data_IF_698533128440
#
_entry.id   IF_698533128440
#
_cell.length_a   1.000
_cell.length_b   1.000
_cell.length_c   1.000
_cell.angle_alpha   90.00
_cell.angle_beta   90.00
_cell.angle_gamma   90.00
#
_symmetry.space_group_name_H-M   'P 1'
#
loop_
_entity.id
_entity.type
_entity.pdbx_description
1 polymer ?
#
# COMPACT_ATOMS: atom_id res chain seq x y z
N UNK A 1 5.22 -20.20 13.13
CA UNK A 1 4.08 -20.12 13.93
C UNK A 1 2.67 -20.81 13.68
N UNK A 2 2.26 -21.08 15.06
CA UNK A 2 0.70 -21.83 14.29
C UNK A 2 -0.32 -20.78 15.28
N UNK A 3 -1.39 -20.99 15.38
CA UNK A 3 -2.66 -20.09 15.54
C UNK A 3 -2.33 -19.51 16.80
N UNK A 4 -2.10 -20.66 17.76
CA UNK A 4 -1.92 -20.77 19.24
C UNK A 4 -0.83 -19.21 19.37
N UNK A 5 0.64 -19.91 18.62
CA UNK A 5 1.36 -18.84 19.14
C UNK A 5 1.74 -17.13 18.83
N UNK A 6 0.52 -17.43 17.35
CA UNK A 6 -0.10 -16.11 17.15
C UNK A 6 -0.52 -15.12 17.78
N UNK A 7 -1.84 -15.79 18.37
CA UNK A 7 -2.63 -15.22 19.58
C UNK A 7 -1.66 -14.99 20.64
N UNK A 8 -1.12 -15.80 21.23
CA UNK A 8 -0.04 -15.57 22.48
C UNK A 8 0.53 -14.21 22.26
N UNK A 9 1.04 -14.40 20.73
CA UNK A 9 1.91 -13.05 20.86
C UNK A 9 1.39 -11.81 20.38
N UNK A 10 0.21 -11.62 19.68
CA UNK A 10 -0.61 -10.76 19.99
C UNK A 10 -1.26 -9.74 20.72
N UNK A 11 -1.71 -11.21 22.15
CA UNK A 11 -2.10 -10.56 22.93
C UNK A 11 -1.36 -10.17 24.26
N UNK A 12 0.18 -10.49 24.09
CA UNK A 12 1.25 -10.32 25.05
C UNK A 12 0.88 -8.74 25.59
N UNK A 13 0.94 -8.87 27.28
CA UNK A 13 1.26 -7.13 27.55
C UNK A 13 2.52 -7.23 27.92
N UNK A 14 3.70 -7.73 27.82
CA UNK A 14 4.86 -7.89 27.97
C UNK A 14 5.44 -6.45 26.77
N UNK A 15 6.98 -6.62 27.31
CA UNK A 15 7.73 -5.63 26.32
C UNK A 15 7.32 -6.38 24.68
N UNK A 16 7.03 -5.94 23.68
CA UNK A 16 7.23 -6.50 22.57
C UNK A 16 8.75 -6.60 21.85
N UNK A 17 9.92 -5.72 22.66
CA UNK A 17 11.05 -5.32 21.92
C UNK A 17 11.33 -6.80 21.69
N UNK A 18 11.98 -7.95 22.03
CA UNK A 18 11.97 -9.27 21.79
C UNK A 18 11.17 -9.74 20.47
N UNK A 19 10.23 -9.73 20.39
CA UNK A 19 9.55 -10.34 19.07
C UNK A 19 9.83 -9.23 18.10
N UNK A 20 9.69 -8.11 18.34
CA UNK A 20 10.53 -7.41 17.23
C UNK A 20 12.43 -7.38 16.74
N UNK A 21 13.41 -7.69 17.42
CA UNK A 21 14.55 -8.41 17.80
C UNK A 21 14.49 -9.26 16.66
N UNK A 22 13.78 -10.64 17.12
CA UNK A 22 13.49 -11.82 16.36
C UNK A 22 12.81 -11.76 14.67
N UNK A 23 12.04 -10.62 14.75
CA UNK A 23 11.41 -10.28 13.37
C UNK A 23 12.20 -9.57 12.33
N UNK A 24 13.32 -8.66 12.88
CA UNK A 24 14.48 -8.29 12.41
C UNK A 24 15.41 -9.21 11.89
N UNK A 25 16.09 -10.08 12.92
CA UNK A 25 16.99 -10.89 12.62
C UNK A 25 15.85 -12.14 11.21
N UNK A 26 15.05 -12.61 11.11
CA UNK A 26 14.47 -13.40 10.43
C UNK A 26 14.49 -12.03 8.98
N UNK A 27 13.90 -10.96 9.21
CA UNK A 27 13.98 -10.52 7.76
C UNK A 27 14.97 -10.16 7.78
N UNK A 28 16.80 -9.75 8.14
CA UNK A 28 17.84 -10.15 7.79
C UNK A 28 17.95 -11.03 6.97
N UNK A 29 17.88 -12.28 8.03
CA UNK A 29 18.28 -13.67 7.16
C UNK A 29 17.93 -13.52 6.15
N UNK A 30 16.90 -13.50 5.73
CA UNK A 30 16.22 -14.08 4.16
C UNK A 30 16.17 -12.48 2.72
N UNK A 31 15.78 -11.45 3.55
CA UNK A 31 15.94 -10.21 2.71
C UNK A 31 17.46 -9.24 2.88
N UNK A 32 18.24 -9.88 3.67
CA UNK A 32 19.56 -9.24 3.68
C UNK A 32 19.05 -7.27 4.20
N UNK A 33 19.98 -6.48 4.10
CA UNK A 33 19.82 -5.26 4.86
C UNK A 33 19.51 -4.29 3.14
N UNK A 34 19.11 -4.59 2.15
CA UNK A 34 18.23 -3.95 1.28
C UNK A 34 16.86 -3.38 1.55
N UNK A 35 16.34 -2.10 0.99
CA UNK A 35 15.70 -1.64 0.80
C UNK A 35 14.19 -1.25 -0.35
N UNK A 36 13.97 -2.20 -0.78
CA UNK A 36 13.23 -2.09 -2.34
C UNK A 36 12.09 -0.54 -2.18
N UNK A 37 12.67 0.33 -2.75
CA UNK A 37 11.67 1.29 -3.20
C UNK A 37 10.39 0.90 -4.59
N UNK A 38 9.16 1.53 -3.96
CA UNK A 38 8.05 1.20 -4.82
C UNK A 38 7.10 2.81 -5.17
N UNK A 39 7.34 3.19 -6.45
CA UNK A 39 6.80 4.54 -6.87
C UNK A 39 5.28 4.09 -6.75
N UNK A 40 4.33 4.85 -5.93
CA UNK A 40 2.57 5.05 -5.59
C UNK A 40 2.07 6.03 -6.50
N UNK A 41 1.55 5.57 -7.57
CA UNK A 41 0.85 5.93 -8.74
C UNK A 41 -0.77 6.07 -7.86
N UNK A 42 -1.33 6.93 -7.41
CA UNK A 42 -3.14 6.88 -7.13
C UNK A 42 -3.76 7.38 -8.27
N UNK A 43 -4.21 6.87 -9.19
CA UNK A 43 -5.23 7.46 -10.70
C UNK A 43 -6.12 7.65 -10.38
N UNK A 44 -6.68 7.18 -9.59
CA UNK A 44 -7.95 7.41 -9.52
C UNK A 44 -8.98 7.43 -7.83
N UNK A 45 -9.61 8.55 -7.84
CA UNK A 45 -10.13 8.56 -6.50
C UNK A 45 -11.79 8.22 -6.54
N UNK A 46 -12.32 7.69 -7.76
CA UNK A 46 -13.43 7.63 -7.73
C UNK A 46 -13.38 6.34 -7.09
N UNK A 47 -14.68 5.95 -6.55
CA UNK A 47 -14.81 4.37 -5.92
C UNK A 47 -16.49 4.26 -5.91
N UNK A 48 -16.87 3.23 -6.69
CA UNK A 48 -18.08 2.65 -6.01
C UNK A 48 -18.57 1.90 -5.07
N UNK A 49 -17.55 1.63 -3.88
CA UNK A 49 -17.70 1.10 -2.62
C UNK A 49 -18.01 1.90 -1.96
N UNK A 50 -18.32 1.59 -0.69
CA UNK A 50 -18.80 2.54 0.34
C UNK A 50 -18.74 2.48 1.53
N UNK A 51 -17.12 1.62 1.72
CA UNK A 51 -16.51 1.40 2.88
C UNK A 51 -16.41 2.16 4.11
N UNK A 52 -17.13 1.89 5.17
CA UNK A 52 -16.83 3.26 6.54
C UNK A 52 -15.69 3.62 7.10
N UNK A 53 -14.93 2.99 6.64
CA UNK A 53 -13.57 3.22 7.15
C UNK A 53 -12.76 4.36 6.16
N UNK A 54 -13.10 4.03 4.63
CA UNK A 54 -12.73 4.64 3.45
C UNK A 54 -12.72 6.02 3.08
N UNK A 55 -11.88 6.88 3.11
CA UNK A 55 -12.37 8.53 3.03
C UNK A 55 -12.76 8.66 1.35
N UNK A 56 -12.43 7.80 0.85
CA UNK A 56 -12.88 8.13 -1.02
C UNK A 56 -14.08 6.88 -1.54
N UNK A 57 -14.95 7.04 0.03
CA UNK A 57 -16.03 5.78 -0.14
C UNK A 57 -17.04 6.99 -1.00
N UNK A 58 -17.83 6.07 -2.18
CA UNK A 58 -19.01 6.75 -2.89
C UNK A 58 -19.46 7.90 -2.14
N UNK A 59 -20.23 7.13 -1.03
CA UNK A 59 -21.11 8.84 -0.55
C UNK A 59 -20.36 9.80 0.40
N UNK A 60 -19.20 10.00 -0.16
CA UNK A 60 -18.55 11.54 0.37
C UNK A 60 -18.57 12.11 -0.82
N UNK A 61 -19.57 12.91 -0.68
CA UNK A 61 -19.87 14.10 -1.73
C UNK A 61 -18.87 15.54 -1.46
N UNK A 62 -18.29 15.40 -0.31
CA UNK A 62 -17.06 16.78 0.03
C UNK A 62 -15.93 16.55 -1.07
N UNK A 63 -15.43 15.44 -0.93
CA UNK A 63 -14.39 15.14 -2.17
C UNK A 63 -14.47 15.39 -3.03
N UNK A 64 -13.20 16.16 -3.60
CA UNK A 64 -12.47 16.42 -5.02
C UNK A 64 -12.60 15.50 -5.65
N UNK A 65 -13.25 14.83 -7.00
CA UNK A 65 -13.09 13.89 -7.42
C UNK A 65 -12.35 13.88 -8.54
N UNK A 66 -11.07 13.14 -9.01
CA UNK A 66 -9.96 13.24 -10.04
C UNK A 66 -10.00 11.58 -10.56
N UNK A 67 -9.32 11.58 -11.81
CA UNK A 67 -8.79 10.72 -12.62
C UNK A 67 -7.37 11.78 -13.41
N UNK A 68 -6.43 10.61 -13.15
CA UNK A 68 -5.00 11.07 -14.46
C UNK A 68 -5.73 10.46 -15.81
N UNK A 69 -5.12 11.36 -16.60
CA UNK A 69 -5.17 10.63 -17.78
C UNK A 69 -3.87 9.53 -18.35
N UNK A 70 -3.89 8.54 -19.22
CA UNK A 70 -2.90 7.79 -19.09
C UNK A 70 -1.50 8.44 -19.56
N UNK A 71 -1.91 9.58 -20.29
CA UNK A 71 -0.66 10.80 -20.63
C UNK A 71 0.05 10.40 -19.31
N UNK A 72 -0.40 11.24 -17.90
CA UNK A 72 -0.05 12.07 -16.79
C UNK A 72 0.32 10.44 -15.69
N UNK A 73 -0.74 9.61 -16.18
CA UNK A 73 -0.29 8.27 -15.77
C UNK A 73 1.24 7.69 -16.08
N UNK A 74 1.14 7.33 -17.42
CA UNK A 74 2.70 7.76 -17.90
C UNK A 74 3.83 8.10 -17.87
N UNK A 75 4.16 9.45 -17.23
CA UNK A 75 4.69 10.10 -17.19
C UNK A 75 4.88 10.52 -15.55
N UNK A 76 4.13 10.21 -14.73
CA UNK A 76 4.39 9.46 -13.15
C UNK A 76 5.15 8.57 -13.24
N UNK A 77 4.78 7.42 -13.89
CA UNK A 77 5.80 6.52 -14.16
C UNK A 77 7.00 6.29 -14.61
N UNK A 78 7.33 7.36 -15.43
CA UNK A 78 8.43 7.84 -16.55
C UNK A 78 9.24 8.35 -15.08
N UNK A 79 9.09 9.09 -14.46
CA UNK A 79 9.52 10.07 -13.30
C UNK A 79 10.03 8.97 -12.37
N UNK A 80 9.61 8.24 -11.73
CA UNK A 80 9.56 6.89 -10.55
C UNK A 80 11.04 6.49 -11.21
N UNK A 81 11.29 5.72 -12.80
CA UNK A 81 12.23 5.05 -13.25
C UNK A 81 13.31 6.29 -13.42
N UNK A 82 12.85 7.55 -13.36
CA UNK A 82 14.24 8.28 -13.28
C UNK A 82 14.55 8.98 -12.11
N UNK A 83 13.68 8.61 -10.79
CA UNK A 83 14.00 8.82 -9.49
C UNK A 83 14.71 7.21 -8.78
N UNK A 84 14.86 6.38 -10.08
CA UNK A 84 15.70 5.13 -9.14
C UNK A 84 14.42 4.20 -8.71
N UNK A 85 13.17 4.42 -9.02
CA UNK A 85 12.72 3.46 -8.18
C UNK A 85 12.50 2.14 -8.82
N UNK A 86 12.89 1.04 -8.79
CA UNK A 86 12.63 -0.16 -9.42
C UNK A 86 11.73 -0.98 -9.86
N UNK A 87 10.14 -0.32 -8.97
CA UNK A 87 8.84 -0.59 -9.64
C UNK A 87 7.97 0.41 -9.59
N UNK A 88 6.68 0.36 -10.20
CA UNK A 88 5.67 1.12 -9.65
C UNK A 88 4.37 0.64 -9.43
N UNK A 89 3.59 0.73 -8.10
CA UNK A 89 2.70 0.41 -7.92
C UNK A 89 1.17 1.33 -8.56
N UNK A 90 0.31 0.70 -9.53
CA UNK A 90 -1.07 1.53 -9.66
C UNK A 90 -1.95 1.02 -8.89
N UNK A 91 -2.47 2.02 -8.10
CA UNK A 91 -3.46 2.11 -7.19
C UNK A 91 -4.90 3.24 -7.86
N UNK A 92 -6.01 2.97 -7.36
CA UNK A 92 -7.09 3.15 -7.48
C UNK A 92 -8.07 3.47 -6.27
N UNK A 93 -9.10 3.72 -6.29
CA UNK A 93 -11.27 3.23 -5.97
C UNK A 93 -11.26 1.82 -6.93
N UNK A 94 -11.88 1.75 -6.36
CA UNK A 94 -13.05 0.86 -7.66
C UNK A 94 -13.79 1.57 -8.93
N UNK A 95 -13.06 1.95 -9.49
CA UNK A 95 -13.63 2.75 -10.91
C UNK A 95 -14.13 2.31 -11.89
N UNK A 96 -14.97 2.13 -12.54
CA UNK A 96 -15.29 1.75 -13.47
C UNK A 96 -15.09 2.27 -15.11
N UNK A 97 -14.40 3.13 -14.69
CA UNK A 97 -14.22 4.19 -16.06
C UNK A 97 -12.71 3.45 -16.64
N UNK A 98 -11.94 2.94 -15.90
CA UNK A 98 -10.46 2.24 -16.05
C UNK A 98 -11.15 0.75 -16.37
N UNK A 99 -11.34 0.15 -17.13
CA UNK A 99 -11.46 -1.03 -17.36
C UNK A 99 -10.39 -1.68 -18.13
N UNK A 100 -10.47 -2.90 -17.80
CA UNK A 100 -9.20 -3.95 -18.48
C UNK A 100 -9.25 -4.12 -20.38
#
# INVERSE_FOLDING_TARGET
MNRKEVLDALRSQEDPAPLFAEADAVRRRFMGDGVHLRGLIEFSNHCRRNCLYCGIRAANAKLHRYRLSSEEILACAAEAARLGYGSVVMQSGEDAHFTP
#
